data_IF_817320534958
#
_entry.id   IF_817320534958
#
_cell.length_a   1.000
_cell.length_b   1.000
_cell.length_c   1.000
_cell.angle_alpha   90.00
_cell.angle_beta   90.00
_cell.angle_gamma   90.00
#
_symmetry.space_group_name_H-M   'P 1'
#
loop_
_entity.id
_entity.type
_entity.pdbx_description
1 polymer ?
#
# COMPACT_ATOMS: atom_id res chain seq x y z
N UNK A 1 11.62 -27.34 -53.74
CA UNK A 1 10.91 -26.30 -54.28
C UNK A 1 9.73 -25.77 -53.10
N UNK A 2 9.38 -26.72 -52.10
CA UNK A 2 8.55 -26.62 -51.19
C UNK A 2 9.03 -25.61 -49.62
N UNK A 3 10.37 -26.06 -49.38
CA UNK A 3 11.16 -25.67 -48.41
C UNK A 3 11.72 -24.23 -49.01
N UNK A 4 12.09 -24.42 -49.83
CA UNK A 4 12.34 -22.60 -50.51
C UNK A 4 11.11 -21.84 -50.68
N UNK A 5 9.81 -22.28 -50.99
CA UNK A 5 8.92 -21.74 -50.95
C UNK A 5 8.73 -21.05 -49.45
N UNK A 6 8.71 -22.27 -48.06
CA UNK A 6 8.19 -21.75 -46.95
C UNK A 6 9.55 -20.97 -46.31
N UNK A 7 10.69 -21.06 -47.04
CA UNK A 7 11.82 -19.79 -46.67
C UNK A 7 11.78 -18.78 -47.50
N UNK A 8 11.28 -18.36 -48.83
CA UNK A 8 10.85 -16.95 -49.07
C UNK A 8 9.62 -16.15 -48.72
N UNK A 9 8.54 -17.03 -48.12
CA UNK A 9 7.39 -16.79 -47.40
C UNK A 9 7.64 -16.22 -45.98
N UNK A 10 8.81 -16.69 -45.24
CA UNK A 10 9.20 -16.23 -44.08
C UNK A 10 9.52 -15.34 -44.21
N UNK A 11 10.97 -15.03 -45.41
CA UNK A 11 11.44 -13.43 -45.99
C UNK A 11 10.31 -12.66 -45.75
N UNK A 12 9.73 -12.93 -46.57
CA UNK A 12 8.67 -11.72 -47.29
C UNK A 12 7.94 -11.40 -45.85
N UNK A 13 7.39 -12.41 -45.24
CA UNK A 13 6.57 -11.74 -43.94
C UNK A 13 7.36 -11.02 -43.07
N UNK A 14 8.98 -11.42 -42.61
CA UNK A 14 9.72 -10.75 -42.14
C UNK A 14 10.27 -9.33 -42.16
N UNK A 15 10.42 -9.29 -43.76
CA UNK A 15 10.83 -7.82 -44.54
C UNK A 15 9.16 -7.07 -44.32
N UNK A 16 7.84 -7.51 -44.58
CA UNK A 16 6.75 -6.64 -44.42
C UNK A 16 6.50 -6.23 -42.91
N UNK A 17 6.92 -6.90 -42.28
CA UNK A 17 6.81 -6.62 -40.83
C UNK A 17 7.89 -5.57 -40.19
N UNK A 18 8.76 -5.70 -40.79
CA UNK A 18 9.90 -4.54 -40.56
C UNK A 18 9.24 -3.14 -41.01
N UNK A 19 8.47 -3.39 -42.35
CA UNK A 19 8.11 -2.06 -42.59
C UNK A 19 6.78 -1.45 -42.46
N UNK A 20 5.92 -2.72 -41.57
CA UNK A 20 4.83 -2.41 -40.97
C UNK A 20 4.66 -1.25 -40.12
N UNK A 21 3.63 -0.19 -40.40
CA UNK A 21 3.34 0.90 -39.60
C UNK A 21 2.52 0.22 -38.26
N UNK A 22 3.28 0.63 -37.07
CA UNK A 22 2.21 0.26 -35.43
C UNK A 22 1.69 1.39 -35.06
N UNK A 23 0.43 0.92 -34.71
CA UNK A 23 -0.74 2.11 -34.16
C UNK A 23 -0.67 1.24 -32.72
N UNK A 24 -0.98 2.41 -31.28
CA UNK A 24 -1.10 2.46 -30.39
C UNK A 24 -1.90 3.02 -29.91
N UNK A 25 -3.53 2.86 -29.24
CA UNK A 25 -4.33 3.49 -29.04
C UNK A 25 -4.68 4.78 -30.19
N UNK A 26 -4.62 4.23 -31.32
CA UNK A 26 -4.97 5.14 -32.69
C UNK A 26 -3.91 5.80 -33.24
N UNK A 27 -2.66 5.83 -32.48
CA UNK A 27 -1.72 6.81 -32.78
C UNK A 27 -0.50 5.97 -33.42
N UNK A 28 0.23 6.65 -34.40
CA UNK A 28 1.36 5.81 -34.50
C UNK A 28 2.60 6.07 -33.75
N UNK A 29 3.24 4.59 -33.48
CA UNK A 29 4.04 4.64 -33.16
C UNK A 29 5.21 4.21 -33.86
N UNK A 30 6.53 5.51 -33.42
CA UNK A 30 7.56 5.62 -34.01
C UNK A 30 8.81 4.59 -33.57
N UNK A 31 9.21 3.57 -33.75
CA UNK A 31 10.45 2.10 -32.63
C UNK A 31 11.86 3.09 -33.24
N UNK A 32 12.56 2.73 -32.57
CA UNK A 32 13.93 2.91 -32.49
C UNK A 32 14.95 1.26 -33.22
N UNK A 33 13.90 0.40 -32.50
CA UNK A 33 14.20 -0.74 -32.40
C UNK A 33 13.84 -1.06 -34.04
N UNK A 34 15.55 -2.00 -35.11
CA UNK A 34 15.28 -2.12 -36.22
C UNK A 34 14.25 -3.52 -36.64
N UNK A 35 14.20 -4.20 -35.89
CA UNK A 35 13.94 -5.65 -35.81
C UNK A 35 12.60 -5.99 -35.25
N UNK A 36 11.94 -7.10 -35.53
CA UNK A 36 10.36 -6.94 -35.45
C UNK A 36 10.10 -7.02 -33.97
N UNK A 37 10.75 -7.93 -33.47
CA UNK A 37 10.27 -8.37 -32.10
C UNK A 37 10.69 -6.98 -31.38
N UNK A 38 11.92 -6.72 -31.49
CA UNK A 38 12.26 -5.12 -30.81
C UNK A 38 11.07 -3.95 -30.89
N UNK A 39 10.41 -3.70 -32.37
CA UNK A 39 9.52 -3.11 -32.61
C UNK A 39 8.12 -2.81 -32.01
N UNK A 40 7.63 -4.68 -31.73
CA UNK A 40 6.61 -5.07 -30.82
C UNK A 40 6.80 -4.73 -29.65
N UNK A 41 7.80 -4.88 -29.24
CA UNK A 41 7.93 -4.99 -27.56
C UNK A 41 8.15 -3.16 -27.04
N UNK A 42 8.65 -2.51 -28.02
CA UNK A 42 8.55 -0.71 -28.19
C UNK A 42 7.15 -0.62 -27.78
N UNK A 43 6.26 -1.42 -28.55
CA UNK A 43 5.19 -0.89 -28.70
C UNK A 43 4.17 -1.34 -27.84
N UNK A 44 4.39 -2.26 -27.79
CA UNK A 44 3.55 -2.94 -25.95
C UNK A 44 3.95 -2.12 -24.83
N UNK A 45 5.47 -1.90 -24.65
CA UNK A 45 6.21 -0.98 -23.79
C UNK A 45 5.34 0.56 -23.66
N UNK A 46 4.85 0.69 -24.96
CA UNK A 46 3.70 2.52 -25.06
C UNK A 46 2.67 2.42 -24.50
N UNK A 47 1.59 1.25 -25.27
CA UNK A 47 0.62 0.62 -24.55
C UNK A 47 0.40 0.46 -23.14
N UNK A 48 1.49 -0.11 -22.70
CA UNK A 48 1.91 -0.45 -21.05
C UNK A 48 1.66 0.90 -20.49
N UNK A 49 2.56 1.69 -20.77
CA UNK A 49 2.50 3.44 -20.36
C UNK A 49 1.30 3.96 -20.52
N UNK A 50 0.40 3.63 -21.22
CA UNK A 50 -0.37 4.51 -21.53
C UNK A 50 -1.57 3.76 -20.56
N UNK A 51 -1.80 2.62 -20.52
CA UNK A 51 -3.33 1.99 -20.11
C UNK A 51 -2.55 1.64 -18.60
N UNK A 52 -1.53 1.53 -17.86
CA UNK A 52 -0.94 1.50 -16.46
C UNK A 52 0.41 2.96 -16.20
N UNK A 53 -0.72 4.30 -16.50
CA UNK A 53 0.39 5.43 -16.42
C UNK A 53 0.82 5.42 -14.71
N UNK A 54 0.40 4.83 -13.73
CA UNK A 54 0.47 5.49 -12.29
C UNK A 54 1.51 3.97 -12.32
N UNK A 55 1.84 3.09 -13.40
CA UNK A 55 2.45 1.99 -12.76
C UNK A 55 4.55 2.36 -11.87
N UNK A 56 4.22 3.33 -12.51
CA UNK A 56 6.06 3.81 -12.26
C UNK A 56 5.95 4.73 -10.90
N UNK A 57 4.85 4.92 -10.28
CA UNK A 57 5.02 4.79 -8.89
C UNK A 57 5.42 4.04 -7.59
N UNK A 58 5.79 2.75 -8.66
CA UNK A 58 6.53 1.65 -7.97
C UNK A 58 8.19 2.27 -8.23
N UNK A 59 8.65 2.87 -7.53
CA UNK A 59 10.19 2.83 -8.26
C UNK A 59 10.88 1.69 -7.48
N UNK A 60 10.88 1.30 -6.60
CA UNK A 60 11.42 -0.25 -5.98
C UNK A 60 10.26 -1.06 -5.68
N UNK A 61 10.29 -2.44 -6.38
CA UNK A 61 9.81 -3.60 -6.38
C UNK A 61 10.33 -4.05 -4.68
N UNK A 62 9.31 -4.41 -3.95
CA UNK A 62 9.23 -5.36 -2.45
C UNK A 62 8.65 -6.40 -2.32
N UNK A 63 8.94 -7.41 -1.69
CA UNK A 63 7.94 -8.83 -1.61
C UNK A 63 8.00 -8.69 -0.16
N UNK A 64 7.44 -10.02 0.63
CA UNK A 64 7.21 -10.66 1.85
C UNK A 64 8.25 -10.71 2.93
N UNK A 65 9.55 -10.39 1.80
CA UNK A 65 10.98 -10.40 2.64
C UNK A 65 11.27 -9.14 3.26
N UNK A 66 10.76 -7.99 2.51
CA UNK A 66 11.24 -6.91 3.14
C UNK A 66 9.91 -6.40 4.06
N UNK A 67 8.61 -6.92 3.87
CA UNK A 67 7.58 -7.00 4.85
C UNK A 67 7.99 -7.34 6.20
N UNK A 68 8.89 -8.61 6.17
CA UNK A 68 9.38 -9.27 7.85
C UNK A 68 10.81 -8.51 8.03
N UNK A 69 11.57 -7.87 7.13
CA UNK A 69 12.61 -6.66 7.49
C UNK A 69 12.28 -5.56 8.50
N UNK A 70 10.48 -5.28 7.96
CA UNK A 70 9.70 -4.01 8.09
C UNK A 70 9.83 -4.42 9.45
N UNK A 71 9.31 -4.98 10.06
CA UNK A 71 8.13 -5.88 11.41
C UNK A 71 9.40 -6.32 12.23
N UNK A 72 10.78 -6.60 11.78
CA UNK A 72 11.55 -7.40 12.66
C UNK A 72 12.54 -6.04 13.11
N UNK A 73 13.03 -4.78 12.59
CA UNK A 73 13.33 -3.48 12.87
C UNK A 73 12.64 -2.70 14.17
N UNK A 74 13.40 -3.23 15.41
CA UNK A 74 13.15 -2.78 16.49
C UNK A 74 13.24 -1.31 16.39
N UNK A 75 11.89 -0.04 16.29
CA UNK A 75 12.09 1.22 16.46
C UNK A 75 13.02 2.35 16.09
N UNK A 76 13.74 1.53 14.93
CA UNK A 76 14.58 2.97 14.17
C UNK A 76 13.70 2.77 12.67
N UNK A 77 12.07 3.36 13.03
CA UNK A 77 12.15 4.24 12.05
C UNK A 77 13.82 5.03 11.50
N UNK A 78 14.67 4.43 10.46
CA UNK A 78 15.06 5.19 10.02
C UNK A 78 14.31 6.17 9.05
N UNK A 79 13.92 7.27 9.95
CA UNK A 79 14.09 9.00 9.58
C UNK A 79 15.12 9.13 9.10
N UNK A 80 14.54 8.91 7.42
CA UNK A 80 15.51 8.75 6.20
C UNK A 80 16.72 10.00 6.68
N UNK A 81 17.77 9.04 6.54
CA UNK A 81 19.23 9.75 6.34
C UNK A 81 18.77 10.84 5.23
N UNK A 82 19.18 11.96 6.19
CA UNK A 82 18.68 13.39 5.56
C UNK A 82 19.05 12.87 4.30
N UNK A 83 18.06 13.18 3.10
CA UNK A 83 18.65 13.03 1.74
C UNK A 83 18.04 11.87 0.82
N UNK A 84 17.85 10.43 1.39
CA UNK A 84 16.84 9.94 0.76
C UNK A 84 15.44 9.63 0.90
N UNK A 85 14.45 10.26 -0.34
CA UNK A 85 13.11 9.96 -0.60
C UNK A 85 12.94 8.40 -0.16
N UNK A 86 12.05 8.68 0.39
CA UNK A 86 10.85 7.11 0.80
C UNK A 86 10.76 6.65 -0.59
N UNK A 87 11.03 5.22 -0.77
CA UNK A 87 10.48 4.68 -2.26
C UNK A 87 9.17 4.44 -1.72
N UNK A 88 8.64 4.47 -3.02
CA UNK A 88 7.51 4.33 -3.89
C UNK A 88 6.34 5.32 -2.86
N UNK A 89 7.04 6.21 -2.76
CA UNK A 89 6.04 7.85 -2.16
C UNK A 89 4.77 8.43 -2.54
N UNK A 90 4.84 8.30 -4.03
CA UNK A 90 3.81 8.29 -4.89
C UNK A 90 2.41 7.18 -4.70
N UNK A 91 2.86 5.92 -4.12
CA UNK A 91 1.94 5.12 -4.56
C UNK A 91 1.56 4.82 -2.97
N UNK A 92 2.54 5.19 -1.85
CA UNK A 92 1.78 4.99 -0.93
C UNK A 92 1.21 6.12 -0.50
N UNK A 93 1.35 7.68 -1.17
CA UNK A 93 0.35 8.41 -0.89
C UNK A 93 -1.42 8.23 -1.77
N UNK A 94 -1.15 7.67 -2.62
CA UNK A 94 -2.14 7.69 -3.57
C UNK A 94 -3.21 6.25 -2.87
N UNK A 95 -2.56 5.19 -1.78
CA UNK A 95 -2.99 4.36 -1.64
C UNK A 95 -3.68 4.41 0.59
N UNK A 96 -2.80 5.63 0.83
CA UNK A 96 -3.70 6.17 1.74
C UNK A 96 -4.69 6.97 1.35
N UNK A 97 -4.49 8.21 -0.03
CA UNK A 97 -5.86 8.79 0.18
C UNK A 97 -6.82 7.67 -0.28
N UNK A 98 -6.79 6.83 -0.70
CA UNK A 98 -7.70 6.13 -1.45
C UNK A 98 -8.37 5.64 0.32
N UNK A 99 -7.91 4.79 1.15
CA UNK A 99 -8.56 4.18 2.27
C UNK A 99 -8.43 5.36 3.31
N UNK A 100 -8.54 6.37 3.13
CA UNK A 100 -8.71 7.97 4.05
C UNK A 100 -10.22 8.06 3.55
N UNK A 101 -10.41 8.35 1.88
CA UNK A 101 -11.61 8.77 1.09
C UNK A 101 -12.67 7.88 2.06
N UNK A 102 -12.45 6.45 2.14
CA UNK A 102 -13.20 5.51 2.07
C UNK A 102 -13.73 5.59 3.77
N UNK A 103 -12.75 6.00 4.97
CA UNK A 103 -13.14 6.28 5.83
C UNK A 103 -13.74 7.27 6.20
N UNK A 104 -13.48 8.30 5.08
CA UNK A 104 -14.53 9.74 5.66
C UNK A 104 -16.25 9.44 5.27
N UNK A 105 -16.26 8.73 4.09
CA UNK A 105 -17.41 8.00 3.69
C UNK A 105 -18.12 7.19 4.46
N UNK A 106 -17.49 6.42 5.68
CA UNK A 106 -17.58 5.46 6.72
C UNK A 106 -18.11 4.39 5.57
N UNK A 107 -17.26 3.56 4.51
CA UNK A 107 -17.16 2.79 3.83
C UNK A 107 -16.12 1.78 4.62
N UNK A 108 -16.67 0.20 4.36
CA UNK A 108 -15.17 -0.45 4.84
C UNK A 108 -14.50 -0.49 3.46
N UNK A 109 -13.04 -0.29 4.02
CA UNK A 109 -12.03 -0.64 3.55
C UNK A 109 -11.28 -2.27 3.99
N UNK A 110 -11.50 -3.28 2.62
CA UNK A 110 -10.94 -4.53 2.86
C UNK A 110 -9.18 -4.33 2.09
N UNK A 111 -8.19 -5.31 2.48
CA UNK A 111 -6.89 -5.81 1.74
C UNK A 111 -7.41 -5.88 0.37
N UNK A 112 -8.72 -6.95 0.18
CA UNK A 112 -9.52 -6.76 -1.27
C UNK A 112 -9.77 -6.04 -1.77
N UNK A 113 -10.84 -4.70 -1.48
CA UNK A 113 -11.04 -3.63 -1.88
C UNK A 113 -9.53 -2.67 -2.32
N UNK A 114 -7.99 -2.56 -1.81
CA UNK A 114 -7.29 -1.58 -1.84
C UNK A 114 -6.66 -3.27 -2.96
N UNK A 115 -6.54 -3.93 -2.81
CA UNK A 115 -5.92 -5.04 -4.05
C UNK A 115 -6.84 -4.64 -5.47
N UNK A 116 -8.03 -5.09 -5.55
CA UNK A 116 -8.76 -4.43 -6.52
C UNK A 116 -8.83 -3.02 -7.32
N UNK A 117 -9.00 -2.02 -6.39
CA UNK A 117 -8.08 -0.92 -7.01
C UNK A 117 -7.13 -0.64 -7.32
N UNK A 118 -5.81 -1.24 -7.16
CA UNK A 118 -4.19 -1.05 -7.38
C UNK A 118 -3.95 -1.78 -7.87
N UNK A 119 -4.35 -2.96 -8.26
CA UNK A 119 -3.59 -4.15 -9.28
C UNK A 119 -4.70 -3.76 -10.68
N UNK A 120 -5.64 -3.21 -10.32
CA UNK A 120 -6.09 -2.58 -11.99
C UNK A 120 -5.60 -1.10 -12.42
N UNK A 121 -5.97 -0.87 -13.75
CA UNK A 121 -5.84 0.53 -14.39
C UNK A 121 -6.60 1.39 -13.23
N UNK A 122 -5.59 2.43 -13.36
CA UNK A 122 -4.30 3.06 -13.94
C UNK A 122 -3.52 2.27 -13.58
N UNK A 123 -3.37 1.49 -12.34
CA UNK A 123 -1.95 1.46 -11.41
C UNK A 123 -1.42 0.08 -11.67
N UNK A 124 -2.39 -1.02 -12.05
CA UNK A 124 -1.16 -2.15 -12.68
C UNK A 124 -0.17 -2.93 -11.32
N UNK A 125 -0.74 -2.32 -10.27
CA UNK A 125 0.81 -2.68 -9.14
C UNK A 125 0.54 -4.41 -8.72
N UNK A 126 1.61 -5.26 -8.31
CA UNK A 126 1.74 -6.32 -8.87
C UNK A 126 1.17 -6.64 -6.90
N UNK A 127 0.72 -8.04 -6.70
CA UNK A 127 -0.06 -8.14 -5.37
C UNK A 127 1.20 -7.68 -4.14
N UNK A 128 2.26 -8.29 -4.21
CA UNK A 128 3.29 -7.84 -3.46
C UNK A 128 3.34 -6.56 -3.06
N UNK A 129 3.57 -6.07 -4.18
CA UNK A 129 3.69 -4.65 -3.84
C UNK A 129 2.66 -3.74 -2.75
N UNK A 130 1.32 -4.13 -3.64
CA UNK A 130 0.01 -3.84 -2.46
C UNK A 130 0.14 -4.38 -0.96
N UNK A 131 1.10 -5.28 -0.96
CA UNK A 131 0.98 -6.03 0.89
C UNK A 131 2.04 -5.29 1.24
N UNK A 132 2.87 -4.81 0.50
CA UNK A 132 4.23 -3.76 1.14
C UNK A 132 3.86 -2.49 1.74
N UNK A 133 3.29 -1.91 0.05
CA UNK A 133 2.50 -0.51 0.59
C UNK A 133 1.53 -0.39 1.90
N UNK A 134 0.54 -1.40 2.30
CA UNK A 134 -0.12 -1.40 3.22
C UNK A 134 0.58 -1.46 4.39
N UNK A 135 1.87 -2.52 4.35
CA UNK A 135 2.36 -2.91 5.52
C UNK A 135 3.27 -1.69 6.28
N UNK A 136 3.84 -0.74 5.00
CA UNK A 136 4.48 0.24 5.52
C UNK A 136 3.56 1.32 6.51
N UNK A 137 2.47 1.63 5.52
CA UNK A 137 1.25 3.07 6.21
C UNK A 137 1.01 2.33 7.42
N UNK A 138 0.60 0.93 8.20
CA UNK A 138 0.23 0.72 9.33
C UNK A 138 1.75 0.82 9.86
N UNK A 139 2.81 -0.13 9.68
CA UNK A 139 4.34 0.27 10.51
C UNK A 139 4.39 1.65 10.94
N UNK A 140 4.10 2.53 9.79
CA UNK A 140 4.43 4.19 9.53
C UNK A 140 3.11 4.27 11.18
N UNK A 141 1.94 4.25 11.18
CA UNK A 141 1.07 4.45 12.40
C UNK A 141 -0.46 5.15 10.63
N UNK A 142 -0.34 5.18 9.57
CA UNK A 142 -1.06 6.10 9.40
C UNK A 142 -2.54 5.65 8.95
N UNK A 143 -2.39 3.77 9.25
CA UNK A 143 -3.41 3.03 9.56
C UNK A 143 -3.61 2.37 10.94
N UNK A 144 -5.07 1.79 10.77
CA UNK A 144 -5.47 1.70 12.08
C UNK A 144 -6.06 0.04 11.11
N UNK A 145 -5.70 -1.35 11.68
CA UNK A 145 -6.05 -2.37 11.20
C UNK A 145 -7.17 -3.11 12.06
N UNK A 146 -8.14 -4.03 11.43
CA UNK A 146 -9.50 -4.41 12.34
C UNK A 146 -9.30 -6.07 11.69
N UNK A 147 -9.53 -6.82 12.67
CA UNK A 147 -9.40 -8.91 11.84
C UNK A 147 -10.51 -9.48 13.10
N UNK A 148 -11.93 -9.21 12.18
CA UNK A 148 -13.03 -9.72 12.99
C UNK A 148 -13.62 -9.33 14.20
N UNK A 149 -13.69 -7.80 13.85
CA UNK A 149 -14.08 -6.71 14.78
C UNK A 149 -13.10 -6.74 16.17
N UNK A 150 -12.11 -7.44 15.88
CA UNK A 150 -10.62 -6.81 16.79
C UNK A 150 -9.68 -5.77 16.32
N UNK A 151 -9.69 -4.90 17.31
CA UNK A 151 -8.24 -3.86 17.32
C UNK A 151 -7.14 -4.40 16.67
N UNK A 152 -6.15 -4.52 15.66
CA UNK A 152 -5.09 -5.14 15.43
C UNK A 152 -4.22 -4.14 15.60
N UNK A 153 -2.63 -4.14 16.28
CA UNK A 153 -1.96 -3.00 16.96
C UNK A 153 -0.37 -3.86 17.22
N UNK A 154 0.55 -2.95 17.09
CA UNK A 154 2.04 -4.07 16.83
C UNK A 154 2.48 -4.34 18.49
N UNK A 155 1.44 -3.80 19.60
CA UNK A 155 1.86 -4.44 21.08
C UNK A 155 0.97 -5.36 21.10
N UNK A 156 -0.46 -5.87 20.36
CA UNK A 156 -0.89 -6.87 20.44
C UNK A 156 -1.01 -8.42 20.06
N UNK A 157 0.06 -7.44 18.86
CA UNK A 157 0.02 -9.15 17.83
C UNK A 157 1.52 -9.46 17.57
N UNK A 158 1.81 -10.53 17.34
CA UNK A 158 3.00 -11.11 16.79
C UNK A 158 3.03 -10.45 15.63
N UNK A 159 4.61 -10.06 14.90
CA UNK A 159 5.47 -9.92 13.57
C UNK A 159 4.46 -10.87 12.39
N UNK A 160 4.31 -12.37 12.86
CA UNK A 160 3.91 -13.30 12.09
C UNK A 160 3.04 -13.17 11.93
N UNK A 161 1.96 -12.91 12.68
CA UNK A 161 0.19 -12.81 13.00
C UNK A 161 0.01 -11.47 12.20
N UNK A 162 0.79 -10.35 11.93
CA UNK A 162 1.01 -9.13 10.95
C UNK A 162 1.12 -9.17 9.50
N UNK A 163 1.82 -10.30 9.34
CA UNK A 163 2.80 -10.29 8.24
C UNK A 163 1.53 -11.24 7.46
N UNK A 164 1.09 -12.20 8.44
CA UNK A 164 0.07 -13.13 8.06
C UNK A 164 -1.29 -12.49 7.58
N UNK A 165 -2.24 -11.44 8.23
CA UNK A 165 -3.50 -11.10 8.20
C UNK A 165 -3.05 -10.19 6.64
N UNK A 166 -1.71 -9.30 6.65
CA UNK A 166 -1.30 -8.88 5.14
C UNK A 166 -1.55 -9.36 4.16
N UNK A 167 -0.55 -10.69 3.93
CA UNK A 167 0.14 -11.85 2.88
C UNK A 167 -1.08 -12.81 2.76
N UNK A 168 -1.92 -13.13 3.90
CA UNK A 168 -2.22 -14.64 3.17
C UNK A 168 -3.97 -14.42 2.87
N UNK A 169 -4.33 -15.32 1.71
CA UNK A 169 -5.73 -15.13 1.23
C UNK A 169 -6.80 -14.94 2.03
N UNK A 170 -6.59 -15.72 3.20
CA UNK A 170 -7.55 -16.41 4.21
C UNK A 170 -7.85 -14.67 4.97
N UNK A 171 -7.29 -13.65 4.84
CA UNK A 171 -7.44 -12.34 5.44
C UNK A 171 -7.79 -12.01 4.90
N UNK A 172 -7.76 -11.66 3.32
CA UNK A 172 -7.91 -10.76 2.44
C UNK A 172 -9.18 -10.01 2.54
N UNK A 173 -10.63 -10.52 2.75
CA UNK A 173 -11.39 -9.83 3.16
C UNK A 173 -11.98 -9.57 4.78
N UNK A 174 -11.19 -10.34 5.65
CA UNK A 174 -11.43 -10.11 6.55
C UNK A 174 -10.09 -8.57 7.28
N UNK A 175 -9.21 -8.89 6.70
CA UNK A 175 -8.33 -7.59 7.31
C UNK A 175 -9.42 -6.43 6.63
N UNK A 176 -9.94 -5.81 7.94
CA UNK A 176 -10.01 -4.17 7.55
C UNK A 176 -9.13 -2.89 7.79
N UNK A 177 -9.04 -1.79 6.98
CA UNK A 177 -7.67 -1.11 7.54
C UNK A 177 -8.58 0.58 7.39
N UNK A 178 -8.72 1.23 8.14
CA UNK A 178 -8.87 3.04 7.78
C UNK A 178 -7.79 3.98 8.52
N UNK A 179 -8.08 5.22 8.01
CA UNK A 179 -6.87 6.13 8.11
C UNK A 179 -6.78 6.05 9.61
N UNK A 180 -5.96 6.45 10.25
CA UNK A 180 -5.30 6.37 11.23
C UNK A 180 -5.25 8.13 11.89
N UNK A 181 -6.63 8.96 12.49
CA UNK A 181 -6.26 10.16 12.56
C UNK A 181 -5.09 10.03 13.77
N UNK A 182 -4.38 10.90 13.51
CA UNK A 182 -3.65 10.79 14.70
C UNK A 182 -4.11 12.36 15.25
N UNK A 183 -4.05 12.24 16.72
CA UNK A 183 -4.38 12.87 17.28
C UNK A 183 -3.15 13.67 17.96
N UNK A 184 -3.13 15.39 17.45
CA UNK A 184 -1.82 16.01 17.99
C UNK A 184 -1.49 16.12 19.79
N UNK A 185 -0.36 16.66 19.97
CA UNK A 185 0.31 16.71 21.03
C UNK A 185 -0.10 17.49 22.12
N UNK A 186 -1.16 18.72 21.55
CA UNK A 186 -2.08 19.42 22.26
C UNK A 186 -3.05 19.15 22.43
N UNK A 187 -4.16 18.57 22.12
CA UNK A 187 -5.28 17.58 22.57
C UNK A 187 -4.59 16.27 23.35
N UNK A 188 -3.85 15.48 23.15
CA UNK A 188 -2.85 14.53 23.79
C UNK A 188 -2.67 15.65 25.27
N UNK A 189 -1.87 16.66 25.45
CA UNK A 189 -1.60 17.04 26.46
C UNK A 189 -2.98 17.33 27.44
N UNK A 190 -4.17 17.59 26.60
CA UNK A 190 -5.18 18.10 27.44
C UNK A 190 -6.32 17.33 28.21
N UNK A 191 -6.20 16.12 27.11
CA UNK A 191 -6.37 14.98 27.79
C UNK A 191 -5.85 14.50 29.04
N UNK A 192 -4.52 14.16 29.18
CA UNK A 192 -3.18 13.80 30.00
C UNK A 192 -4.40 15.06 31.52
N UNK A 193 -3.95 16.24 31.07
CA UNK A 193 -4.33 17.68 32.45
C UNK A 193 -5.52 17.20 32.77
N UNK A 194 -7.12 17.30 31.95
CA UNK A 194 -8.52 15.97 32.13
C UNK A 194 -7.94 14.83 32.93
N UNK A 195 -7.05 13.63 32.99
CA UNK A 195 -7.18 12.88 33.66
C UNK A 195 -6.57 13.08 35.47
N UNK A 196 -5.67 14.29 35.14
CA UNK A 196 -5.00 14.41 36.12
C UNK A 196 -5.86 15.34 37.13
N UNK A 197 -6.53 16.37 36.41
CA UNK A 197 -7.60 16.62 37.63
C UNK A 197 -8.94 16.16 37.82
N UNK A 198 -9.11 15.43 37.18
CA UNK A 198 -10.29 14.77 37.70
C UNK A 198 -10.35 13.38 38.22
N UNK A 199 -9.38 12.50 37.68
CA UNK A 199 -8.79 11.18 38.63
C UNK A 199 -7.43 11.16 39.28
N UNK A 200 -7.15 12.11 39.83
CA UNK A 200 -6.10 12.20 40.46
C UNK A 200 -4.73 11.50 39.79
N UNK A 201 -4.76 11.27 38.51
CA UNK A 201 -3.91 10.20 38.39
C UNK A 201 -1.73 11.01 38.04
N UNK A 202 -1.00 9.98 38.86
CA UNK A 202 -0.23 10.90 38.23
C UNK A 202 0.76 9.48 37.55
N UNK A 203 1.13 9.89 35.84
CA UNK A 203 1.97 8.81 35.19
C UNK A 203 1.49 8.59 34.65
N UNK A 204 1.13 9.47 33.41
CA UNK A 204 0.25 8.91 32.22
C UNK A 204 1.19 8.99 30.96
N UNK A 205 0.81 7.46 30.77
CA UNK A 205 1.73 7.10 29.36
C UNK A 205 1.47 8.08 28.34
N UNK A 206 3.11 8.46 27.40
CA UNK A 206 2.55 9.49 26.24
C UNK A 206 2.46 8.69 25.11
N UNK A 207 2.11 7.57 24.67
CA UNK A 207 1.50 7.25 23.59
C UNK A 207 0.22 7.29 23.47
N UNK A 208 -0.35 7.22 22.44
CA UNK A 208 -2.39 7.91 22.17
C UNK A 208 -3.09 6.22 23.18
N UNK A 209 -2.36 4.84 22.44
CA UNK A 209 -3.48 3.78 22.73
C UNK A 209 -3.51 3.69 24.19
N UNK A 210 -2.48 3.72 24.88
CA UNK A 210 -2.35 3.63 26.64
C UNK A 210 -3.15 4.81 27.10
N UNK A 211 -2.76 6.40 26.52
CA UNK A 211 -3.83 7.14 26.77
C UNK A 211 -5.12 6.69 26.79
N UNK A 212 -5.86 6.32 25.86
CA UNK A 212 -6.95 5.80 25.42
C UNK A 212 -7.46 5.05 26.35
N UNK A 213 -6.87 3.88 26.72
CA UNK A 213 -7.09 2.54 27.61
C UNK A 213 -6.65 3.25 29.11
N UNK A 214 -6.84 3.98 29.40
CA UNK A 214 -6.02 4.34 30.67
C UNK A 214 -7.55 5.78 31.23
N UNK A 215 -7.61 6.39 29.81
CA UNK A 215 -8.81 7.13 30.54
C UNK A 215 -10.21 6.60 30.32
N UNK A 216 -10.40 5.48 29.70
CA UNK A 216 -11.42 5.09 29.84
C UNK A 216 -11.70 3.49 31.02
N UNK A 217 -10.35 3.23 31.29
CA UNK A 217 -10.60 2.71 32.86
C UNK A 217 -11.14 3.67 34.01
N UNK A 218 -10.30 4.85 34.01
CA UNK A 218 -10.52 5.59 35.16
C UNK A 218 -12.06 6.11 34.96
N UNK A 219 -12.65 6.29 33.32
CA UNK A 219 -13.75 7.20 33.24
C UNK A 219 -14.66 6.25 33.83
N UNK A 220 -14.44 4.38 33.67
CA UNK A 220 -15.40 2.97 34.08
C UNK A 220 -15.47 3.07 35.84
N UNK A 221 -14.17 3.37 36.25
CA UNK A 221 -14.40 2.95 37.97
C UNK A 221 -15.08 4.13 38.37
N UNK A 222 -14.77 5.71 37.98
CA UNK A 222 -15.68 6.33 38.18
C UNK A 222 -16.81 6.61 37.93
N UNK A 223 -17.46 6.16 37.06
CA UNK A 223 -19.13 5.43 37.05
C UNK A 223 -19.09 4.55 37.96
N UNK A 224 -18.52 3.32 38.08
CA UNK A 224 -18.94 2.53 38.95
C UNK A 224 -18.91 2.59 40.19
N UNK A 225 -18.23 4.23 40.91
CA UNK A 225 -18.18 4.47 42.56
C UNK A 225 -19.67 5.10 42.49
N UNK A 226 -19.78 5.74 41.72
CA UNK A 226 -21.30 6.78 41.77
C UNK A 226 -22.54 5.96 41.53
N UNK A 227 -22.32 4.80 40.86
CA UNK A 227 -23.81 4.45 40.57
C UNK A 227 -23.91 3.06 41.86
#
# INVERSE_FOLDING_TARGET
EMRERNANAKLYLTESLKEATIYVNGDTVRTSAKEVTGRINESIGRLVQIVYNKLSYIDAAYGEAEIRKMFHSTNQLTLGLEGTTEPNTHALDDVLAFIAQNTHMHMKTSMKTVKDRFMKTPYGFVEDDVHWLVARLFKRGDLAFTVNGASVNQNNKTEEELISFITKKAFVEKLLMEERVRVNEKDKKAVRDVMKEVFGTSGVAEDEDSIMKNFQRYAQNTINEIL
#
